data_IF_406140679619
#
_entry.id   IF_406140679619
#
_cell.length_a   1.000
_cell.length_b   1.000
_cell.length_c   1.000
_cell.angle_alpha   90.00
_cell.angle_beta   90.00
_cell.angle_gamma   90.00
#
_symmetry.space_group_name_H-M   'P 1'
#
loop_
_entity.id
_entity.type
_entity.pdbx_description
1 polymer ?
#
# COMPACT_ATOMS: atom_id res chain seq x y z
N UNK A 1 11.29 -7.72 14.46
CA UNK A 1 11.11 -8.69 14.92
C UNK A 1 11.53 -8.95 16.66
N UNK A 2 11.29 -8.73 17.94
CA UNK A 2 12.13 -8.96 18.75
C UNK A 2 12.16 -9.80 19.72
N UNK A 3 13.44 -10.71 19.59
CA UNK A 3 14.14 -12.14 19.58
C UNK A 3 14.18 -12.55 21.41
N UNK A 4 13.84 -12.07 22.03
CA UNK A 4 14.34 -12.03 23.89
C UNK A 4 12.88 -12.01 24.31
N UNK A 5 13.09 -12.90 25.84
CA UNK A 5 12.18 -13.19 26.77
C UNK A 5 12.45 -12.43 27.75
N UNK A 6 12.87 -11.12 27.92
CA UNK A 6 12.97 -9.77 28.82
C UNK A 6 12.19 -8.31 27.76
N UNK A 7 12.03 -7.49 29.18
CA UNK A 7 11.48 -6.69 28.90
C UNK A 7 12.27 -5.42 27.98
N UNK A 8 12.16 -5.24 27.06
CA UNK A 8 13.11 -3.80 26.09
C UNK A 8 12.05 -2.76 25.74
N UNK A 9 12.21 -1.86 26.29
CA UNK A 9 11.64 -0.53 25.29
C UNK A 9 13.03 -0.24 24.07
N UNK A 10 12.01 -0.15 22.93
CA UNK A 10 12.18 0.14 21.73
C UNK A 10 11.83 1.98 21.40
N UNK A 11 13.51 2.54 20.77
CA UNK A 11 12.55 3.97 20.31
C UNK A 11 12.97 4.19 19.01
N UNK A 12 12.05 4.17 18.27
CA UNK A 12 11.39 4.35 17.25
C UNK A 12 11.65 5.93 16.45
N UNK A 13 13.06 6.05 15.70
CA UNK A 13 12.46 7.17 14.82
C UNK A 13 12.44 7.20 13.23
N UNK A 14 11.70 8.23 12.74
CA UNK A 14 12.28 8.25 11.44
C UNK A 14 12.79 9.81 10.81
N UNK A 15 13.98 8.56 9.75
CA UNK A 15 14.66 9.57 9.16
C UNK A 15 14.02 10.41 7.51
N UNK A 16 13.45 11.31 7.20
CA UNK A 16 12.31 11.86 6.42
C UNK A 16 13.99 12.60 5.45
N UNK A 17 13.11 12.01 4.02
CA UNK A 17 13.37 13.88 2.52
C UNK A 17 13.15 14.49 3.15
N UNK A 18 14.03 15.62 2.88
CA UNK A 18 13.88 17.41 3.01
C UNK A 18 12.27 17.60 2.84
N UNK A 19 11.76 18.34 3.03
CA UNK A 19 10.28 19.04 3.19
C UNK A 19 9.15 18.07 3.66
N UNK A 20 9.30 16.72 4.52
CA UNK A 20 8.91 15.76 4.31
C UNK A 20 8.58 16.17 6.48
N UNK A 21 7.60 15.87 6.66
CA UNK A 21 7.36 15.63 8.28
C UNK A 21 6.53 14.60 8.95
N UNK A 22 6.96 14.31 10.06
CA UNK A 22 5.88 13.70 11.03
C UNK A 22 6.02 14.01 12.68
N UNK A 23 5.27 13.26 13.19
CA UNK A 23 5.36 14.22 14.83
C UNK A 23 6.36 13.11 15.54
N UNK A 24 6.88 12.93 16.67
CA UNK A 24 7.19 12.69 17.33
C UNK A 24 8.06 11.01 16.94
N UNK A 25 8.52 10.55 18.61
CA UNK A 25 9.21 9.59 18.09
C UNK A 25 8.45 8.54 18.75
N UNK A 26 8.01 7.54 18.37
CA UNK A 26 7.41 6.43 19.05
C UNK A 26 7.81 4.95 19.77
N UNK A 27 7.66 5.10 21.14
CA UNK A 27 8.40 3.61 22.08
C UNK A 27 7.58 3.07 21.78
N UNK A 28 7.99 1.15 22.17
CA UNK A 28 7.14 0.34 22.10
C UNK A 28 7.84 -0.60 23.38
N UNK A 29 7.44 -0.70 24.26
CA UNK A 29 7.59 -2.26 25.21
C UNK A 29 7.55 -3.52 24.36
N UNK A 30 8.24 -4.10 24.09
CA UNK A 30 8.07 -5.51 23.91
C UNK A 30 8.54 -6.24 24.93
N UNK A 31 7.79 -7.43 25.72
CA UNK A 31 7.92 -8.10 26.64
C UNK A 31 8.01 -9.82 26.44
N UNK A 32 8.14 -10.05 25.28
CA UNK A 32 8.05 -11.38 24.53
C UNK A 32 8.10 -11.91 22.99
N UNK A 33 8.89 -12.38 22.76
CA UNK A 33 9.38 -12.55 21.13
C UNK A 33 8.11 -12.78 20.48
N UNK A 34 8.44 -11.66 19.72
CA UNK A 34 7.43 -11.22 18.21
C UNK A 34 7.73 -10.17 17.46
N UNK A 35 6.53 -9.81 16.41
CA UNK A 35 6.29 -8.79 16.19
C UNK A 35 5.43 -7.56 16.83
N UNK A 36 6.07 -6.79 16.62
CA UNK A 36 5.50 -5.20 17.52
C UNK A 36 5.49 -4.20 16.22
N UNK A 37 4.37 -3.75 16.18
CA UNK A 37 4.24 -2.69 15.20
C UNK A 37 3.99 -1.39 15.62
N UNK A 38 4.45 -0.71 14.50
CA UNK A 38 4.29 0.95 15.42
C UNK A 38 3.40 1.53 14.17
N UNK A 39 2.81 2.56 14.15
CA UNK A 39 2.08 3.45 13.15
C UNK A 39 2.18 5.07 13.03
N UNK A 40 3.51 5.36 12.57
CA UNK A 40 3.47 6.77 11.88
C UNK A 40 2.48 7.27 10.74
N UNK A 41 1.74 8.76 10.75
CA UNK A 41 1.67 10.00 9.79
C UNK A 41 2.72 10.25 9.20
N UNK A 42 2.89 10.39 8.15
CA UNK A 42 3.42 11.38 7.62
C UNK A 42 3.01 12.39 6.77
N UNK A 43 3.36 13.62 6.77
CA UNK A 43 2.92 14.56 5.72
C UNK A 43 4.35 14.44 4.59
N UNK A 44 3.84 14.77 3.49
CA UNK A 44 4.94 14.39 2.26
C UNK A 44 4.96 15.83 1.50
N UNK A 45 6.09 16.30 1.01
CA UNK A 45 6.47 17.15 -0.14
C UNK A 45 5.42 17.36 -1.53
N UNK A 46 4.93 18.05 -1.94
CA UNK A 46 4.48 17.94 -3.73
C UNK A 46 5.10 17.96 -4.31
N UNK A 47 6.54 17.38 -4.15
CA UNK A 47 7.87 17.25 -5.12
C UNK A 47 7.61 16.32 -5.74
N UNK A 48 7.34 15.55 -6.96
CA UNK A 48 7.44 14.14 -7.58
C UNK A 48 8.62 13.66 -7.51
N UNK A 49 9.17 12.54 -6.81
CA UNK A 49 10.31 11.85 -6.78
C UNK A 49 10.62 10.43 -6.37
N UNK A 50 11.07 9.54 -6.31
CA UNK A 50 11.34 8.54 -5.54
C UNK A 50 11.69 9.05 -4.17
N UNK A 51 11.34 8.35 -3.17
CA UNK A 51 12.05 9.07 -1.53
C UNK A 51 12.05 7.59 -1.03
N UNK A 52 13.30 7.65 -0.37
CA UNK A 52 13.64 6.49 0.70
C UNK A 52 12.93 7.52 2.09
N UNK A 53 12.40 6.55 3.17
CA UNK A 53 11.90 6.59 4.74
C UNK A 53 12.71 5.48 5.43
N UNK A 54 13.82 6.22 6.09
CA UNK A 54 14.32 5.36 7.10
C UNK A 54 14.09 5.63 8.52
N UNK A 55 13.88 3.95 8.98
CA UNK A 55 13.34 3.87 10.19
C UNK A 55 14.06 3.73 11.01
N UNK A 56 14.79 4.39 11.90
CA UNK A 56 15.82 4.15 13.12
C UNK A 56 15.43 3.62 14.44
N UNK A 57 15.46 2.35 14.89
CA UNK A 57 15.36 1.79 15.82
C UNK A 57 16.59 1.26 17.20
N UNK A 58 16.35 2.20 18.51
CA UNK A 58 16.99 2.43 19.07
C UNK A 58 16.81 1.87 20.87
N UNK A 59 17.28 0.81 21.22
CA UNK A 59 17.18 0.09 22.43
C UNK A 59 18.49 0.01 23.21
N UNK A 60 18.20 -0.44 24.36
CA UNK A 60 19.61 -0.63 25.00
C UNK A 60 19.27 -2.43 25.61
N UNK A 61 20.42 -3.02 25.70
CA UNK A 61 20.32 -4.13 25.96
C UNK A 61 21.36 -5.09 26.41
N UNK A 62 22.28 -5.27 27.33
CA UNK A 62 21.91 -5.28 28.73
C UNK A 62 22.08 -4.57 28.95
N UNK A 63 23.02 -3.56 29.09
CA UNK A 63 23.84 -2.48 29.52
C UNK A 63 24.47 -1.87 27.85
N UNK A 64 24.11 -2.14 26.76
CA UNK A 64 24.67 -1.58 25.38
C UNK A 64 23.60 -1.25 24.74
N UNK A 65 24.20 0.17 23.92
CA UNK A 65 22.90 0.59 23.26
C UNK A 65 23.10 0.14 21.72
N UNK A 66 22.42 0.00 21.47
CA UNK A 66 21.52 -0.83 19.88
C UNK A 66 21.25 0.09 18.94
N UNK A 67 21.29 -0.29 18.01
CA UNK A 67 20.63 0.33 17.01
C UNK A 67 20.73 -0.54 15.95
N UNK A 68 19.01 -0.37 14.71
CA UNK A 68 19.12 -0.93 13.71
C UNK A 68 18.46 0.22 12.97
N UNK A 69 18.80 0.02 11.68
CA UNK A 69 17.90 0.45 10.76
C UNK A 69 17.00 -0.27 9.53
N UNK A 70 15.96 0.83 8.75
CA UNK A 70 15.17 -0.11 7.99
C UNK A 70 15.24 0.93 6.67
N UNK A 71 14.86 0.71 5.50
CA UNK A 71 14.96 1.89 4.11
C UNK A 71 13.46 1.00 3.89
N UNK A 72 12.73 1.92 3.11
CA UNK A 72 11.70 2.00 2.63
C UNK A 72 11.45 2.82 1.53
N UNK A 73 11.17 2.16 0.67
CA UNK A 73 11.07 3.72 -0.74
C UNK A 73 9.40 3.94 -0.75
N UNK A 74 9.36 5.32 -1.45
CA UNK A 74 8.04 5.29 -1.74
C UNK A 74 8.23 6.03 -2.89
N UNK A 75 7.47 5.88 -4.25
CA UNK A 75 7.27 6.54 -5.51
C UNK A 75 6.14 7.73 -5.25
N UNK A 76 7.01 8.68 -5.97
CA UNK A 76 6.22 10.04 -5.67
C UNK A 76 6.27 10.00 -7.21
N UNK A 77 5.13 10.19 -8.41
CA UNK A 77 5.07 10.26 -9.53
C UNK A 77 4.62 10.82 -10.51
N UNK A 78 4.30 11.88 -11.25
CA UNK A 78 2.95 12.62 -11.65
C UNK A 78 3.16 11.66 -13.05
N UNK A 79 4.12 10.82 -13.28
CA UNK A 79 3.86 10.09 -14.28
C UNK A 79 3.47 8.53 -14.03
N UNK A 80 2.62 7.93 -12.56
CA UNK A 80 1.92 6.92 -12.42
C UNK A 80 0.47 7.06 -12.80
N UNK A 81 -0.04 6.17 -13.79
CA UNK A 81 -1.54 6.00 -13.83
C UNK A 81 -1.92 4.95 -12.84
N UNK A 82 -3.12 5.07 -12.76
CA UNK A 82 -3.54 4.48 -11.91
C UNK A 82 -4.72 3.97 -12.03
N UNK A 83 -5.74 2.62 -12.31
CA UNK A 83 -6.42 2.28 -13.34
C UNK A 83 -7.45 2.15 -11.87
N UNK A 84 -8.84 2.26 -11.81
CA UNK A 84 -9.60 1.94 -10.87
C UNK A 84 -10.54 1.41 -12.01
N UNK A 85 -10.98 0.37 -12.16
CA UNK A 85 -12.04 -0.70 -13.02
C UNK A 85 -12.98 -0.97 -11.89
N UNK A 86 -13.97 -0.55 -12.39
CA UNK A 86 -15.28 -0.60 -11.74
C UNK A 86 -16.57 -1.67 -12.91
N UNK A 87 -16.90 -2.56 -12.06
CA UNK A 87 -17.85 -3.59 -12.94
C UNK A 87 -19.24 -3.39 -12.36
N UNK A 88 -20.36 -2.89 -13.09
CA UNK A 88 -21.71 -3.30 -11.88
C UNK A 88 -22.57 -4.67 -12.68
N UNK A 89 -22.93 -5.45 -12.55
CA UNK A 89 -23.58 -6.51 -12.62
C UNK A 89 -24.18 -7.29 -11.84
N UNK A 90 -25.63 -7.48 -12.03
CA UNK A 90 -26.36 -7.78 -11.42
C UNK A 90 -25.73 -9.64 -10.51
N UNK A 91 -26.15 -9.46 -8.87
CA UNK A 91 -25.80 -10.38 -8.39
C UNK A 91 -26.07 -11.81 -8.78
N UNK A 92 -27.54 -11.53 -9.02
CA UNK A 92 -28.36 -13.05 -9.33
C UNK A 92 -28.79 -12.94 -10.49
N UNK A 93 -28.83 -14.07 -11.11
CA UNK A 93 -29.77 -13.99 -12.88
C UNK A 93 -30.53 -14.99 -13.17
N UNK A 94 -31.62 -14.80 -13.12
CA UNK A 94 -32.82 -16.06 -13.61
C UNK A 94 -32.28 -16.51 -14.29
N UNK A 95 -32.65 -17.86 -14.19
CA UNK A 95 -32.37 -18.98 -15.72
C UNK A 95 -33.12 -18.74 -17.24
N UNK A 96 -32.06 -18.70 -18.17
CA UNK A 96 -32.81 -18.32 -19.29
C UNK A 96 -32.61 -16.87 -18.94
N UNK A 97 -31.99 -16.09 -18.49
CA UNK A 97 -31.81 -14.73 -18.73
C UNK A 97 -30.74 -13.58 -18.86
N UNK A 98 -31.31 -12.75 -19.69
CA UNK A 98 -30.37 -11.91 -20.45
C UNK A 98 -30.22 -10.52 -19.16
N UNK A 99 -28.94 -10.08 -18.81
CA UNK A 99 -28.31 -8.87 -18.19
C UNK A 99 -27.63 -8.35 -19.25
N UNK A 100 -27.70 -6.59 -18.19
CA UNK A 100 -27.02 -5.71 -18.57
C UNK A 100 -25.63 -5.63 -17.57
N UNK A 101 -24.44 -5.53 -17.99
CA UNK A 101 -23.46 -5.62 -17.24
C UNK A 101 -22.23 -4.10 -17.68
N UNK A 102 -21.73 -3.21 -17.32
CA UNK A 102 -21.43 -2.06 -17.39
C UNK A 102 -19.85 -2.53 -16.35
N UNK A 103 -18.93 -2.04 -17.32
CA UNK A 103 -17.33 -2.30 -16.85
C UNK A 103 -17.04 -0.76 -16.84
N UNK A 104 -16.59 -0.02 -16.32
CA UNK A 104 -16.14 1.43 -16.54
C UNK A 104 -14.62 1.61 -16.20
N UNK A 105 -14.05 2.07 -16.51
CA UNK A 105 -12.26 2.28 -16.51
C UNK A 105 -12.42 3.60 -16.01
N UNK A 106 -11.73 3.89 -14.90
CA UNK A 106 -11.33 5.52 -14.39
C UNK A 106 -9.70 5.75 -14.51
N UNK A 107 -9.37 6.25 -14.87
CA UNK A 107 -7.47 7.12 -14.76
C UNK A 107 -7.67 7.86 -13.75
N UNK A 108 -7.72 7.22 -12.56
CA UNK A 108 -7.13 8.28 -11.09
C UNK A 108 -5.93 8.57 -11.04
N UNK A 109 -4.76 8.05 -11.49
CA UNK A 109 -3.43 8.69 -11.68
C UNK A 109 -3.19 9.42 -12.15
N UNK A 110 -1.88 10.35 -11.63
CA UNK A 110 -1.63 11.99 -12.40
C UNK A 110 -1.38 11.64 -13.97
N UNK A 111 -0.59 10.21 -14.10
CA UNK A 111 -0.39 10.19 -15.64
C UNK A 111 -1.60 9.44 -16.66
N UNK A 112 -1.63 9.86 -18.38
CA UNK A 112 -1.95 8.95 -19.17
C UNK A 112 -1.57 7.68 -18.94
N UNK A 113 -2.42 6.37 -19.41
CA UNK A 113 -1.86 5.26 -19.65
C UNK A 113 -1.27 5.60 -21.09
N UNK A 114 -0.26 4.30 -21.60
CA UNK A 114 0.49 4.72 -22.87
C UNK A 114 -0.08 3.21 -23.57
N UNK A 115 -0.16 3.12 -24.78
CA UNK A 115 -0.92 2.07 -25.17
C UNK A 115 -2.00 1.93 -25.91
N UNK A 116 -2.81 0.79 -25.76
CA UNK A 116 -4.09 0.17 -25.91
C UNK A 116 -4.47 -0.51 -24.63
N UNK A 117 -5.72 0.11 -24.17
CA UNK A 117 -6.14 -0.09 -22.82
C UNK A 117 -6.91 -1.52 -23.39
N UNK A 118 -6.75 -2.81 -22.87
CA UNK A 118 -7.70 -4.16 -23.61
C UNK A 118 -7.99 -4.55 -22.27
N UNK A 119 -9.34 -4.74 -22.05
CA UNK A 119 -10.47 -5.28 -21.43
C UNK A 119 -10.64 -6.91 -22.63
N UNK A 120 -10.56 -7.49 -21.58
CA UNK A 120 -10.22 -9.44 -21.33
C UNK A 120 -11.60 -9.71 -20.54
N UNK A 121 -12.72 -9.76 -21.00
CA UNK A 121 -13.90 -10.70 -20.34
C UNK A 121 -13.71 -11.99 -20.67
N UNK A 122 -13.69 -12.80 -19.15
CA UNK A 122 -13.67 -14.07 -19.63
C UNK A 122 -14.71 -14.56 -18.94
N UNK A 123 -16.03 -15.35 -19.88
CA UNK A 123 -17.25 -15.93 -19.03
C UNK A 123 -17.01 -16.90 -18.81
N UNK A 124 -17.92 -17.83 -18.02
CA UNK A 124 -18.05 -19.24 -17.87
C UNK A 124 -18.67 -20.07 -18.46
N UNK A 125 -18.51 -21.18 -18.48
CA UNK A 125 -19.65 -22.57 -19.34
C UNK A 125 -21.04 -21.67 -19.24
N UNK A 126 -21.67 -21.40 -20.40
CA UNK A 126 -22.87 -21.34 -20.74
C UNK A 126 -23.69 -20.17 -20.55
N UNK A 127 -22.78 -18.41 -20.48
CA UNK A 127 -22.88 -17.82 -21.00
C UNK A 127 -22.31 -17.56 -22.02
N UNK A 128 -23.16 -16.77 -22.84
CA UNK A 128 -23.19 -16.41 -24.52
C UNK A 128 -23.12 -14.44 -24.58
N UNK A 129 -22.77 -13.77 -25.08
CA UNK A 129 -22.69 -12.42 -25.41
C UNK A 129 -24.79 -12.39 -25.84
N UNK A 130 -25.44 -11.82 -25.25
CA UNK A 130 -26.84 -11.74 -25.85
C UNK A 130 -26.83 -11.16 -27.02
N UNK A 131 -25.85 -10.16 -27.53
CA UNK A 131 -25.89 -10.00 -29.59
C UNK A 131 -24.69 -10.15 -29.73
N UNK A 132 -24.03 -11.66 -30.58
CA UNK A 132 -22.87 -11.77 -30.81
C UNK A 132 -22.26 -11.49 -31.81
N UNK A 133 -21.67 -10.32 -32.20
CA UNK A 133 -20.73 -9.82 -33.08
C UNK A 133 -19.78 -10.09 -33.88
#
# INVERSE_FOLDING_TARGET
MHPFNDTIEYNVSLNLPSGWSYSGTQTVTATAPGNYTLKFNLTSSNTPNNYSIIANVNYTYPANNKGLSDNKTVEMNNNIPILEIVRETPKVVGKDKVFDSILTIHNKGCAATSGATVVKEKLSTGWVPANPS
#
